data_IF_385880497921
#
_entry.id   IF_385880497921
#
_cell.length_a   1.000
_cell.length_b   1.000
_cell.length_c   1.000
_cell.angle_alpha   90.00
_cell.angle_beta   90.00
_cell.angle_gamma   90.00
#
_symmetry.space_group_name_H-M   'P 1'
#
loop_
_entity.id
_entity.type
_entity.pdbx_description
1 polymer ?
#
# COMPACT_ATOMS: atom_id res chain seq x y z
N UNK A 1 2.35 18.76 -4.98
CA UNK A 1 2.07 19.40 -4.05
C UNK A 1 1.67 20.78 -3.58
N UNK A 2 0.50 21.46 -3.12
CA UNK A 2 -0.13 22.89 -2.52
C UNK A 2 1.26 23.37 -1.65
N UNK A 3 1.14 22.43 -0.46
CA UNK A 3 2.07 22.76 0.77
C UNK A 3 3.34 22.22 0.53
N UNK A 4 4.44 22.76 -0.42
CA UNK A 4 6.14 22.33 -0.07
C UNK A 4 6.77 22.35 0.77
N UNK A 5 6.02 23.47 1.97
CA UNK A 5 6.82 23.12 3.38
C UNK A 5 6.25 21.67 4.51
N UNK A 6 5.68 21.38 4.01
CA UNK A 6 5.45 19.58 4.39
C UNK A 6 5.78 18.37 3.62
N UNK A 7 6.46 18.98 1.78
CA UNK A 7 6.48 17.89 1.50
C UNK A 7 8.05 17.44 1.26
N UNK A 8 7.99 15.83 1.60
CA UNK A 8 9.27 15.14 1.96
C UNK A 8 8.88 13.85 1.00
N UNK A 9 9.72 13.52 -0.08
CA UNK A 9 10.04 12.86 -1.27
C UNK A 9 11.46 11.89 -0.85
N UNK A 10 12.45 12.24 -0.14
CA UNK A 10 13.26 11.13 -0.07
C UNK A 10 13.02 9.78 0.45
N UNK A 11 13.52 8.76 -0.30
CA UNK A 11 13.76 7.76 -0.23
C UNK A 11 13.16 6.97 1.21
N UNK A 12 13.74 7.43 2.28
CA UNK A 12 13.87 7.00 3.70
C UNK A 12 12.73 7.24 4.31
N UNK A 13 12.08 8.54 3.80
CA UNK A 13 11.19 8.61 4.17
C UNK A 13 10.00 7.74 3.69
N UNK A 14 9.79 7.50 2.34
CA UNK A 14 8.84 6.58 1.72
C UNK A 14 9.30 5.33 2.46
N UNK A 15 10.60 4.79 2.19
CA UNK A 15 10.59 3.14 3.53
C UNK A 15 9.96 3.69 4.85
N UNK A 16 10.72 4.64 5.01
CA UNK A 16 9.62 4.45 6.63
C UNK A 16 8.11 4.53 6.95
N UNK A 17 7.46 5.29 6.26
CA UNK A 17 5.76 5.07 5.67
C UNK A 17 5.29 3.49 5.15
N UNK A 18 6.19 2.84 4.64
CA UNK A 18 6.10 1.83 3.99
C UNK A 18 6.03 0.51 4.83
N UNK A 19 7.18 1.02 5.48
CA UNK A 19 7.60 -0.31 6.58
C UNK A 19 6.52 -0.28 7.89
N UNK A 20 6.24 1.21 8.34
CA UNK A 20 5.04 1.15 9.36
C UNK A 20 3.60 1.03 9.42
N UNK A 21 3.17 1.19 7.70
CA UNK A 21 2.09 1.37 7.59
C UNK A 21 1.32 0.26 7.75
N UNK A 22 0.09 -0.28 8.33
CA UNK A 22 -0.40 -1.64 8.73
C UNK A 22 -1.12 -1.94 7.64
N UNK A 23 -1.48 -0.57 7.07
CA UNK A 23 -2.71 -0.50 5.57
C UNK A 23 -2.68 0.06 4.43
N UNK A 24 -2.92 -0.25 3.11
CA UNK A 24 -2.72 0.36 2.18
C UNK A 24 -4.03 0.69 1.88
N UNK A 25 -4.46 1.82 1.04
CA UNK A 25 -5.33 1.51 0.67
C UNK A 25 -5.61 1.96 -0.97
N UNK A 26 -6.20 1.21 -2.14
CA UNK A 26 -6.07 1.64 -3.46
C UNK A 26 -7.14 1.61 -4.14
N UNK A 27 -6.86 2.85 -5.19
CA UNK A 27 -8.33 3.10 -5.74
C UNK A 27 -7.95 2.39 -6.92
N UNK A 28 -9.08 1.56 -7.54
CA UNK A 28 -9.22 0.82 -8.77
C UNK A 28 -10.00 1.93 -9.71
N UNK A 29 -9.87 2.07 -11.20
CA UNK A 29 -10.73 2.66 -12.03
C UNK A 29 -11.99 1.99 -12.13
N UNK A 30 -12.60 2.59 -11.99
CA UNK A 30 -14.43 2.00 -12.27
C UNK A 30 -15.41 3.01 -12.46
N UNK A 31 -16.08 2.82 -13.06
CA UNK A 31 -17.40 3.74 -13.35
C UNK A 31 -18.76 3.41 -12.64
N UNK A 32 -19.31 4.49 -12.71
CA UNK A 32 -19.11 6.01 -12.45
C UNK A 32 -18.45 6.59 -11.34
N UNK A 33 -17.78 5.86 -10.35
CA UNK A 33 -17.03 5.58 -9.03
C UNK A 33 -15.91 4.94 -8.79
N UNK A 34 -14.56 5.53 -8.31
CA UNK A 34 -13.70 4.85 -8.50
C UNK A 34 -13.83 3.81 -7.40
N UNK A 35 -13.21 2.64 -7.09
CA UNK A 35 -13.46 1.38 -6.39
C UNK A 35 -12.32 1.53 -5.42
N UNK A 36 -12.12 1.75 -4.27
CA UNK A 36 -11.27 1.84 -3.29
C UNK A 36 -11.35 1.07 -1.93
N UNK A 37 -10.23 0.65 -1.57
CA UNK A 37 -10.46 -0.63 -0.63
C UNK A 37 -9.30 -0.86 0.25
N UNK A 38 -9.10 -0.52 1.50
CA UNK A 38 -7.64 -1.24 2.50
C UNK A 38 -7.36 -2.56 2.13
N UNK A 39 -5.91 -2.60 2.39
CA UNK A 39 -5.47 -3.87 2.04
C UNK A 39 -4.38 -4.32 3.07
N UNK A 40 -3.94 -5.66 4.08
CA UNK A 40 -2.77 -5.63 4.30
C UNK A 40 -1.83 -5.77 2.83
N UNK A 41 -0.55 -5.27 3.16
CA UNK A 41 0.71 -5.75 2.02
C UNK A 41 1.96 -6.23 2.01
N UNK A 42 2.51 -6.01 1.27
CA UNK A 42 4.19 -6.50 1.54
C UNK A 42 4.92 -5.53 -0.09
N UNK A 43 6.08 -5.42 0.46
CA UNK A 43 6.77 -4.42 -0.43
C UNK A 43 8.20 -5.25 -0.90
N UNK A 44 8.41 -5.02 -1.93
CA UNK A 44 9.90 -5.69 -2.59
C UNK A 44 10.24 -5.16 -3.62
N UNK A 45 11.10 -4.25 -3.22
CA UNK A 45 11.92 -2.97 -4.14
C UNK A 45 10.86 -2.14 -4.38
N UNK A 46 10.52 -1.62 -5.56
CA UNK A 46 9.13 -0.88 -6.63
C UNK A 46 7.99 -1.41 -6.52
N UNK A 47 7.93 -2.12 -6.05
CA UNK A 47 6.57 -3.64 -6.01
C UNK A 47 5.99 -3.41 -4.53
N UNK A 48 4.65 -3.30 -5.28
CA UNK A 48 3.52 -3.37 -3.76
C UNK A 48 2.53 -4.59 -4.13
N UNK A 49 2.80 -5.70 -3.14
CA UNK A 49 1.87 -6.66 -3.44
C UNK A 49 0.63 -6.80 -2.45
N UNK A 50 -0.25 -7.40 -2.78
CA UNK A 50 -1.34 -7.63 -1.98
C UNK A 50 -1.92 -8.93 -2.30
N UNK A 51 -2.64 -9.93 -1.14
CA UNK A 51 -3.86 -11.04 -1.62
C UNK A 51 -4.76 -10.91 -1.93
N UNK A 52 -5.59 -11.82 -2.30
CA UNK A 52 -6.55 -11.60 -2.48
C UNK A 52 -7.51 -13.17 -2.76
N UNK A 53 -8.59 -12.62 -3.02
CA UNK A 53 -9.92 -14.58 -3.45
C UNK A 53 -9.08 -13.92 -5.10
N UNK A 54 -9.97 -15.71 -5.49
CA UNK A 54 -9.57 -15.71 -6.98
C UNK A 54 -10.38 -14.88 -8.13
N UNK A 55 -11.55 -14.39 -7.42
CA UNK A 55 -12.19 -13.97 -8.15
C UNK A 55 -12.59 -12.67 -7.56
N UNK A 56 -13.20 -11.83 -8.36
CA UNK A 56 -14.18 -10.01 -7.42
C UNK A 56 -13.60 -9.30 -8.78
N UNK A 57 -14.47 -8.45 -8.39
CA UNK A 57 -14.55 -6.95 -9.04
C UNK A 57 -13.52 -6.53 -9.03
N UNK A 58 -12.62 -6.49 -8.07
CA UNK A 58 -10.96 -5.67 -8.12
C UNK A 58 -10.70 -6.56 -8.96
N UNK A 59 -10.24 -7.91 -9.42
CA UNK A 59 -10.11 -8.68 -10.23
C UNK A 59 -9.99 -8.31 -11.93
N UNK A 60 -11.34 -7.81 -12.16
CA UNK A 60 -12.09 -7.67 -13.29
C UNK A 60 -11.61 -6.26 -13.99
N UNK A 61 -11.70 -5.50 -13.40
CA UNK A 61 -11.30 -3.72 -13.00
C UNK A 61 -9.72 -3.97 -13.13
N UNK A 62 -8.98 -5.03 -12.92
CA UNK A 62 -7.45 -4.73 -13.20
C UNK A 62 -7.22 -4.88 -14.48
N UNK A 63 -8.14 -6.04 -14.83
CA UNK A 63 -7.96 -6.98 -16.17
C UNK A 63 -8.55 -5.32 -17.35
N UNK A 64 -9.36 -4.97 -17.13
CA UNK A 64 -9.54 -3.98 -17.88
C UNK A 64 -8.93 -2.25 -17.72
N UNK A 65 -8.75 -2.43 -16.46
CA UNK A 65 -7.55 -1.01 -16.35
C UNK A 65 -6.62 -0.91 -15.69
N UNK A 66 -5.64 -1.39 -15.95
CA UNK A 66 -4.05 -1.75 -14.52
C UNK A 66 -3.99 -0.32 -13.90
N UNK A 67 -4.20 0.65 -13.89
CA UNK A 67 -3.84 1.70 -13.21
C UNK A 67 -4.66 1.97 -12.10
N UNK A 68 -3.34 2.49 -10.95
CA UNK A 68 -4.07 2.45 -9.67
C UNK A 68 -3.65 3.72 -8.99
N UNK A 69 -4.12 4.17 -8.13
CA UNK A 69 -3.90 5.07 -7.01
C UNK A 69 -3.73 4.38 -5.94
N UNK A 70 -2.65 4.73 -4.62
CA UNK A 70 -3.13 4.44 -3.76
C UNK A 70 -2.43 5.50 -2.59
N UNK A 71 -2.75 4.96 -1.16
CA UNK A 71 -2.14 6.05 -0.03
C UNK A 71 -2.22 5.33 1.04
N UNK A 72 -1.21 5.49 1.81
CA UNK A 72 -0.84 5.14 3.50
C UNK A 72 -1.01 6.54 4.01
N UNK A 73 -0.86 6.38 5.66
CA UNK A 73 -0.71 6.69 6.55
C UNK A 73 -0.06 6.35 7.90
N UNK A 74 0.78 7.12 8.20
CA UNK A 74 0.93 6.56 9.93
C UNK A 74 1.34 7.49 10.72
N UNK A 75 1.28 7.48 12.25
CA UNK A 75 1.66 8.34 13.02
C UNK A 75 0.70 9.57 13.46
N UNK A 76 -0.77 9.33 12.99
CA UNK A 76 -2.15 10.32 12.81
C UNK A 76 -2.12 10.59 14.57
N UNK A 77 -1.89 11.74 14.60
CA UNK A 77 -2.21 12.21 15.73
C UNK A 77 -3.01 13.39 15.39
N UNK A 78 -4.10 13.60 16.66
CA UNK A 78 -5.43 15.32 16.52
C UNK A 78 -4.59 15.84 17.99
N UNK A 79 -4.13 17.07 16.82
CA UNK A 79 -3.88 18.01 18.51
C UNK A 79 -4.99 18.87 18.90
N UNK A 80 -5.57 19.00 19.75
CA UNK A 80 -7.61 19.38 19.91
C UNK A 80 -6.82 21.07 20.36
N UNK A 81 -5.68 21.20 20.90
CA UNK A 81 -5.93 22.47 21.29
C UNK A 81 -5.22 23.49 19.79
N UNK A 82 -4.57 22.94 18.96
CA UNK A 82 -4.18 23.62 17.79
C UNK A 82 -4.78 23.22 16.57
N UNK A 83 -5.74 22.85 16.92
CA UNK A 83 -7.26 22.28 15.25
C UNK A 83 -6.25 22.01 14.49
N UNK A 84 -5.56 20.81 14.47
CA UNK A 84 -4.66 20.36 13.73
C UNK A 84 -4.46 18.68 13.63
N UNK A 85 -3.96 17.90 12.59
CA UNK A 85 -3.84 16.62 12.62
C UNK A 85 -2.38 16.28 12.06
N UNK A 86 -1.46 15.96 13.27
CA UNK A 86 -0.42 15.33 12.43
C UNK A 86 -0.27 14.31 11.82
N UNK A 87 0.37 13.72 11.00
CA UNK A 87 0.83 12.89 10.40
C UNK A 87 2.11 12.74 9.44
N UNK A 88 2.40 10.98 8.62
CA UNK A 88 3.45 10.87 7.30
C UNK A 88 2.26 10.34 6.95
N UNK A 89 2.84 10.84 5.21
CA UNK A 89 1.59 9.78 4.13
C UNK A 89 2.34 9.93 3.61
N UNK A 90 2.09 8.44 2.47
CA UNK A 90 2.46 8.62 1.08
C UNK A 90 1.43 8.32 0.22
N UNK A 91 1.38 9.40 -1.09
CA UNK A 91 0.21 8.96 -2.03
C UNK A 91 1.14 8.48 -3.39
N UNK A 92 0.50 7.63 -3.97
CA UNK A 92 1.55 7.44 -5.11
C UNK A 92 0.23 6.37 -6.26
N UNK A 93 0.97 6.40 -7.74
CA UNK A 93 0.43 5.40 -8.52
C UNK A 93 1.15 4.35 -8.89
N UNK A 94 0.34 3.35 -9.86
CA UNK A 94 1.09 1.74 -10.23
C UNK A 94 0.20 1.42 -11.41
N UNK A 95 0.97 0.77 -11.74
CA UNK A 95 0.18 -0.30 -12.36
C UNK A 95 0.18 -1.68 -11.71
N UNK A 96 -1.23 -1.94 -11.78
CA UNK A 96 -1.71 -3.17 -10.87
C UNK A 96 -2.01 -4.52 -12.38
N UNK A 97 -0.83 -5.64 -11.75
CA UNK A 97 -1.06 -7.14 -12.31
C UNK A 97 -1.58 -8.33 -11.46
N UNK A 98 -1.93 -8.96 -12.28
CA UNK A 98 -1.83 -10.54 -11.32
C UNK A 98 -0.60 -11.08 -11.41
N UNK A 99 -0.18 -11.92 -10.08
CA UNK A 99 1.15 -12.13 -10.39
C UNK A 99 1.17 -13.96 -10.85
N UNK A 100 1.53 -14.32 -12.21
CA UNK A 100 1.67 -15.82 -12.72
C UNK A 100 2.42 -16.80 -11.49
N UNK A 101 3.36 -15.85 -12.31
CA UNK A 101 5.04 -16.85 -11.73
C UNK A 101 4.81 -17.38 -10.10
N UNK A 102 4.85 -18.63 -10.12
CA UNK A 102 4.79 -19.64 -8.50
C UNK A 102 6.02 -18.36 -7.33
N UNK A 103 7.18 -18.73 -8.29
CA UNK A 103 8.49 -17.78 -7.22
C UNK A 103 7.65 -16.71 -6.85
N UNK A 104 7.19 -15.65 -8.00
CA UNK A 104 7.13 -13.94 -7.29
C UNK A 104 5.89 -14.51 -6.55
N UNK A 105 5.21 -15.16 -6.85
CA UNK A 105 3.28 -15.26 -5.77
C UNK A 105 3.96 -16.24 -4.10
N UNK A 106 5.47 -16.88 -4.24
CA UNK A 106 5.67 -17.32 -2.82
C UNK A 106 6.41 -15.95 -2.71
N UNK A 107 7.58 -15.31 -2.60
CA UNK A 107 7.80 -14.22 -2.27
C UNK A 107 6.82 -13.35 -1.72
N UNK A 108 6.16 -12.93 -2.69
CA UNK A 108 5.43 -11.62 -1.90
C UNK A 108 4.45 -12.07 -0.98
N UNK A 109 4.12 -13.46 -0.80
CA UNK A 109 3.34 -13.90 0.25
C UNK A 109 4.29 -14.17 1.40
N UNK A 110 5.39 -14.39 1.24
CA UNK A 110 6.36 -14.35 2.61
C UNK A 110 6.39 -12.97 2.73
N UNK A 111 6.89 -11.78 1.72
CA UNK A 111 6.94 -10.41 2.10
C UNK A 111 5.64 -10.06 3.08
N UNK A 112 4.55 -10.00 2.46
CA UNK A 112 3.10 -9.77 3.38
C UNK A 112 3.11 -10.56 4.60
N UNK A 113 3.58 -11.79 4.59
CA UNK A 113 3.33 -12.75 6.57
C UNK A 113 4.96 -11.86 7.23
N UNK A 114 5.70 -11.57 6.83
CA UNK A 114 6.86 -11.40 7.61
C UNK A 114 6.25 -9.69 7.87
N UNK A 115 5.86 -8.81 7.33
CA UNK A 115 5.24 -7.55 7.29
C UNK A 115 4.47 -7.79 9.15
N UNK A 116 3.78 -8.75 8.69
CA UNK A 116 2.69 -9.07 10.27
C UNK A 116 2.80 -9.68 11.18
N UNK A 117 4.71 -10.52 10.80
CA UNK A 117 4.56 -11.18 11.72
C UNK A 117 4.86 -11.45 13.34
N UNK A 118 4.69 -10.05 13.61
CA UNK A 118 4.54 -9.70 15.47
C UNK A 118 3.01 -9.64 15.61
N UNK A 119 2.20 -9.11 14.51
CA UNK A 119 1.02 -9.06 14.90
C UNK A 119 -0.05 -10.05 15.17
N UNK A 120 0.66 -11.67 13.91
CA UNK A 120 -0.17 -12.14 13.81
C UNK A 120 1.08 -13.89 13.56
N UNK A 121 1.84 -13.95 14.09
CA UNK A 121 2.92 -15.11 14.56
C UNK A 121 2.48 -16.76 14.07
N UNK A 122 1.62 -16.79 12.54
CA UNK A 122 1.37 -17.80 12.23
C UNK A 122 2.14 -17.97 10.76
N UNK A 123 3.18 -18.67 10.63
CA UNK A 123 3.78 -18.73 9.43
C UNK A 123 2.70 -19.12 8.43
N UNK A 124 2.93 -18.23 7.29
CA UNK A 124 1.72 -18.00 6.00
C UNK A 124 1.80 -19.61 5.07
N UNK A 125 1.02 -20.67 6.11
CA UNK A 125 0.71 -22.23 4.82
C UNK A 125 1.33 -21.61 3.73
N UNK A 126 1.93 -22.51 2.99
CA UNK A 126 2.30 -22.99 1.69
C UNK A 126 1.12 -23.28 0.94
N UNK A 127 0.46 -24.07 1.93
CA UNK A 127 -1.30 -24.23 1.41
C UNK A 127 -1.99 -23.09 0.84
N UNK A 128 -1.82 -21.64 0.86
CA UNK A 128 -2.06 -20.66 0.61
C UNK A 128 -2.05 -20.36 -1.08
N UNK A 129 -0.75 -20.62 -1.40
CA UNK A 129 -0.48 -20.84 -2.31
C UNK A 129 -1.44 -20.99 -3.49
N UNK A 130 -2.38 -21.99 -3.62
CA UNK A 130 -3.42 -22.18 -4.39
C UNK A 130 -4.55 -21.56 -3.46
N UNK A 131 -4.60 -21.12 -2.47
CA UNK A 131 -6.30 -20.40 -2.28
C UNK A 131 -6.54 -19.25 -2.72
N UNK A 132 -5.27 -18.36 -3.04
CA UNK A 132 -5.33 -16.90 -3.07
C UNK A 132 -5.02 -16.30 -4.29
N UNK A 133 -5.08 -15.39 -5.25
CA UNK A 133 -4.89 -14.50 -6.13
C UNK A 133 -3.14 -13.58 -5.50
N UNK A 134 -2.26 -13.15 -5.97
CA UNK A 134 -1.93 -12.14 -5.79
C UNK A 134 -1.54 -11.13 -6.91
N UNK A 135 -1.70 -10.08 -6.20
CA UNK A 135 -1.65 -8.80 -7.12
C UNK A 135 -0.07 -8.28 -6.89
N UNK A 136 0.49 -7.76 -7.84
CA UNK A 136 1.74 -6.93 -7.97
C UNK A 136 1.59 -5.29 -8.30
N UNK A 137 1.45 -4.51 -7.77
CA UNK A 137 1.82 -2.62 -8.59
C UNK A 137 2.83 -2.38 -8.56
N UNK A 138 3.48 -2.32 -10.14
CA UNK A 138 4.45 -1.67 -10.20
C UNK A 138 4.20 0.02 -9.83
N UNK A 139 5.51 0.44 -8.92
CA UNK A 139 5.30 1.62 -8.20
C UNK A 139 5.50 3.05 -9.58
N UNK A 140 5.23 4.17 -9.96
CA UNK A 140 5.11 4.25 -11.38
C UNK A 140 5.55 6.17 -10.38
N UNK A 141 4.88 6.18 -9.31
CA UNK A 141 5.46 7.84 -8.88
C UNK A 141 4.67 7.91 -7.18
N UNK A 142 5.52 7.98 -6.14
CA UNK A 142 5.73 8.41 -5.13
C UNK A 142 5.21 9.97 -4.63
N UNK A 143 4.57 10.39 -3.75
CA UNK A 143 4.43 12.15 -3.34
C UNK A 143 4.26 11.52 -2.08
N UNK A 144 5.53 12.11 -0.83
CA UNK A 144 5.23 12.17 0.49
C UNK A 144 4.90 13.53 1.18
N UNK A 145 4.30 13.09 2.25
CA UNK A 145 4.02 14.28 2.96
C UNK A 145 3.88 14.18 4.61
N UNK A 146 4.87 15.03 4.89
CA UNK A 146 5.17 15.15 6.46
C UNK A 146 4.32 16.13 7.23
N UNK A 147 3.41 16.05 8.61
CA UNK A 147 3.00 16.83 9.04
C UNK A 147 3.25 16.91 10.46
N UNK A 148 4.67 17.22 10.80
CA UNK A 148 4.58 17.51 11.89
C UNK A 148 4.78 18.89 12.97
N UNK A 149 4.44 18.70 14.41
CA UNK A 149 4.84 19.58 15.08
C UNK A 149 6.24 20.66 14.42
N UNK A 150 6.13 21.92 14.41
CA UNK A 150 7.33 22.70 14.02
C UNK A 150 7.98 22.74 15.85
N UNK A 151 9.41 22.90 15.69
CA UNK A 151 9.89 23.23 17.15
C UNK A 151 9.95 24.59 16.68
N UNK A 152 9.62 25.61 17.16
CA UNK A 152 9.91 27.36 17.42
C UNK A 152 10.78 27.29 17.96
#
# INVERSE_FOLDING_TARGET
MRRKDRENNSPEFFELVFDKAEIINIAFRDEPFPYCLPFNFGKIENKIYIHCAKEGRKLDLIRAHPEVAFNLAIDIRIDREKYTTYFKSVCGTGQASLVEDPAEKAAALDAIGEKYAALCPRPSPMSLLNRVSVIKIAILSLSGKNCEPRED
#
